data_IF_849019196459
#
_entry.id   IF_849019196459
#
_cell.length_a   1.000
_cell.length_b   1.000
_cell.length_c   1.000
_cell.angle_alpha   90.00
_cell.angle_beta   90.00
_cell.angle_gamma   90.00
#
_symmetry.space_group_name_H-M   'P 1'
#
loop_
_entity.id
_entity.type
_entity.pdbx_description
1 polymer ?
#
# COMPACT_ATOMS: atom_id res chain seq x y z
N UNK A 1 3.40 -69.29 6.17
CA UNK A 1 2.23 -69.50 5.70
C UNK A 1 1.52 -68.55 4.90
N UNK A 2 1.84 -68.64 3.68
CA UNK A 2 0.39 -68.95 3.02
C UNK A 2 -0.61 -67.92 2.73
N UNK A 3 -0.73 -67.29 1.23
CA UNK A 3 -1.78 -66.79 0.78
C UNK A 3 -2.78 -67.65 0.15
N UNK A 4 -4.03 -67.14 0.06
CA UNK A 4 -4.65 -66.55 -1.14
C UNK A 4 -5.01 -65.41 -1.73
N UNK A 5 -4.84 -64.46 -2.81
CA UNK A 5 -4.65 -64.22 -4.26
C UNK A 5 -6.00 -65.03 -5.04
N UNK A 6 -6.66 -63.75 -6.36
CA UNK A 6 -6.98 -64.24 -7.21
C UNK A 6 -6.72 -62.82 -7.76
N UNK A 7 -6.55 -62.07 -8.61
CA UNK A 7 -5.77 -62.19 -9.65
C UNK A 7 -7.19 -61.81 -10.62
N UNK A 8 -6.58 -60.99 -12.15
CA UNK A 8 -7.13 -61.19 -13.40
C UNK A 8 -7.01 -59.93 -14.06
N UNK A 9 -6.49 -58.95 -15.18
CA UNK A 9 -5.72 -59.56 -16.04
C UNK A 9 -4.32 -58.51 -16.37
N UNK A 10 -3.38 -58.80 -17.30
CA UNK A 10 -2.49 -57.91 -17.70
C UNK A 10 -2.07 -58.29 -18.91
N UNK A 11 -1.40 -58.22 -19.81
CA UNK A 11 -0.32 -58.07 -20.13
C UNK A 11 0.73 -56.89 -20.95
N UNK A 12 2.02 -56.06 -20.49
CA UNK A 12 2.30 -55.07 -21.27
C UNK A 12 3.50 -56.35 -22.12
N UNK A 13 4.07 -55.60 -23.68
CA UNK A 13 4.96 -55.87 -23.81
C UNK A 13 5.31 -54.66 -25.15
N UNK A 14 6.50 -53.83 -25.72
CA UNK A 14 7.82 -54.04 -25.66
C UNK A 14 8.02 -53.18 -26.76
N UNK A 15 9.32 -52.54 -26.53
CA UNK A 15 10.05 -51.56 -27.39
C UNK A 15 10.54 -52.64 -28.95
N UNK A 16 11.30 -51.50 -29.77
CA UNK A 16 11.64 -51.98 -31.02
C UNK A 16 11.61 -52.65 -31.98
N UNK A 17 11.94 -51.96 -33.53
CA UNK A 17 12.41 -52.46 -34.88
C UNK A 17 11.10 -51.79 -35.50
N UNK A 18 11.12 -50.80 -36.61
CA UNK A 18 11.81 -51.14 -37.93
C UNK A 18 12.32 -49.42 -38.66
N UNK A 19 13.66 -49.67 -39.03
CA UNK A 19 14.23 -48.75 -39.99
C UNK A 19 13.83 -48.21 -41.46
N UNK A 20 14.08 -47.27 -41.93
CA UNK A 20 14.18 -47.46 -43.36
C UNK A 20 13.16 -46.36 -43.79
N UNK A 21 13.79 -45.27 -45.02
CA UNK A 21 14.65 -44.52 -46.00
C UNK A 21 14.24 -43.82 -46.55
N UNK A 22 14.37 -42.07 -47.01
CA UNK A 22 15.33 -41.82 -47.42
C UNK A 22 15.23 -40.01 -47.54
N UNK A 23 16.64 -39.52 -47.31
CA UNK A 23 16.83 -38.31 -47.97
C UNK A 23 16.92 -38.74 -49.27
N UNK A 24 17.34 -37.90 -50.53
CA UNK A 24 17.47 -36.17 -50.47
C UNK A 24 17.43 -35.57 -51.56
N UNK A 25 16.80 -34.25 -51.43
CA UNK A 25 17.13 -33.01 -52.17
C UNK A 25 16.51 -31.77 -51.73
N UNK A 26 17.83 -30.98 -51.32
CA UNK A 26 18.94 -30.41 -52.52
C UNK A 26 18.45 -29.39 -52.98
N UNK A 27 18.73 -27.80 -52.53
CA UNK A 27 18.18 -26.40 -53.03
C UNK A 27 19.17 -25.91 -52.17
N UNK A 28 19.70 -24.77 -52.18
CA UNK A 28 20.94 -23.84 -52.11
C UNK A 28 20.38 -22.51 -51.35
N UNK A 29 21.73 -21.83 -50.79
CA UNK A 29 20.85 -20.61 -49.93
C UNK A 29 21.26 -19.34 -50.56
N UNK A 30 20.38 -19.17 -51.35
CA UNK A 30 20.22 -17.72 -52.12
C UNK A 30 19.02 -16.90 -51.91
N UNK A 31 18.31 -16.06 -51.02
CA UNK A 31 17.37 -15.53 -50.90
C UNK A 31 16.96 -14.99 -49.64
N UNK A 32 17.97 -14.50 -48.77
CA UNK A 32 17.86 -13.48 -47.70
C UNK A 32 18.69 -12.51 -48.12
N UNK A 33 19.06 -11.75 -49.07
CA UNK A 33 19.50 -10.78 -49.36
C UNK A 33 18.20 -9.23 -49.93
N UNK A 34 17.66 -9.37 -48.48
CA UNK A 34 16.58 -8.24 -49.61
C UNK A 34 15.45 -7.61 -48.27
N UNK A 35 15.38 -7.76 -46.97
CA UNK A 35 14.98 -6.76 -45.92
C UNK A 35 15.71 -6.13 -44.80
N UNK A 36 17.08 -5.60 -45.33
CA UNK A 36 18.32 -5.08 -44.46
C UNK A 36 18.12 -3.99 -44.94
N UNK A 37 17.67 -3.05 -45.88
CA UNK A 37 18.11 -2.19 -46.92
C UNK A 37 16.91 -0.95 -46.97
N UNK A 38 15.76 -0.57 -46.03
CA UNK A 38 15.10 0.49 -45.53
C UNK A 38 15.00 1.30 -44.45
N UNK A 39 16.01 0.57 -43.58
CA UNK A 39 16.06 1.54 -42.13
C UNK A 39 17.61 2.07 -42.04
N UNK A 40 18.06 2.17 -42.99
CA UNK A 40 19.35 3.23 -42.64
C UNK A 40 19.52 4.61 -43.23
N UNK A 41 18.41 5.13 -43.94
CA UNK A 41 18.37 6.59 -44.72
C UNK A 41 17.04 7.50 -43.84
N UNK A 42 17.23 7.35 -43.04
CA UNK A 42 16.36 8.60 -41.63
C UNK A 42 17.17 9.12 -40.77
N UNK A 43 18.27 8.59 -40.48
CA UNK A 43 19.20 9.73 -39.29
C UNK A 43 20.52 10.01 -39.96
N UNK A 44 20.41 10.93 -40.71
CA UNK A 44 22.01 11.42 -41.25
C UNK A 44 21.66 12.62 -41.28
N UNK A 45 21.27 13.63 -40.22
CA UNK A 45 21.53 15.23 -40.42
C UNK A 45 21.94 15.82 -39.03
N UNK A 46 22.68 15.91 -38.37
CA UNK A 46 23.33 16.53 -37.32
C UNK A 46 24.56 15.97 -36.94
N UNK A 47 25.95 15.35 -37.14
CA UNK A 47 26.82 15.65 -36.69
C UNK A 47 27.91 16.72 -37.52
N UNK A 48 28.38 17.51 -35.96
CA UNK A 48 29.52 18.56 -36.41
C UNK A 48 30.56 17.73 -35.95
N UNK A 49 31.34 17.97 -36.60
CA UNK A 49 32.52 17.87 -36.38
C UNK A 49 33.86 18.16 -35.02
N UNK A 50 33.75 17.93 -33.57
CA UNK A 50 34.75 18.35 -33.12
C UNK A 50 34.25 18.07 -31.56
N UNK A 51 34.67 16.59 -31.32
CA UNK A 51 34.42 16.24 -29.82
C UNK A 51 34.67 14.83 -29.83
N UNK A 52 36.38 14.49 -30.22
CA UNK A 52 36.91 13.21 -29.45
C UNK A 52 36.69 13.57 -27.80
N UNK A 53 35.86 12.61 -27.16
CA UNK A 53 35.80 12.41 -26.13
C UNK A 53 35.73 10.83 -25.47
N UNK A 54 36.87 10.31 -24.65
CA UNK A 54 37.15 9.25 -24.43
C UNK A 54 36.02 8.47 -23.29
N UNK A 55 36.47 7.09 -23.94
CA UNK A 55 35.54 6.18 -22.57
C UNK A 55 35.81 6.12 -21.46
N UNK A 56 35.06 6.70 -20.61
CA UNK A 56 35.25 6.01 -19.36
C UNK A 56 34.69 7.04 -18.47
N UNK A 57 32.92 7.60 -18.50
CA UNK A 57 32.30 8.31 -17.44
C UNK A 57 30.94 8.32 -17.82
N UNK A 58 30.15 6.96 -17.66
CA UNK A 58 28.88 6.53 -18.04
C UNK A 58 27.91 6.41 -16.83
N UNK A 59 27.91 7.10 -15.70
CA UNK A 59 27.17 6.73 -14.41
C UNK A 59 26.80 7.41 -13.80
N UNK A 60 27.46 8.63 -13.59
CA UNK A 60 27.16 10.04 -12.87
C UNK A 60 27.07 11.15 -13.42
N UNK A 61 26.81 11.30 -15.24
CA UNK A 61 26.08 12.46 -15.48
C UNK A 61 24.93 12.25 -15.81
N UNK A 62 24.13 10.93 -15.39
CA UNK A 62 22.80 10.74 -16.10
C UNK A 62 21.71 11.54 -15.10
N UNK A 63 22.05 11.05 -13.79
CA UNK A 63 21.08 12.35 -12.37
C UNK A 63 21.31 13.87 -12.96
N UNK A 64 22.26 14.65 -13.57
CA UNK A 64 22.38 15.86 -13.45
C UNK A 64 21.57 16.33 -14.62
N UNK A 65 21.25 15.23 -15.87
CA UNK A 65 21.31 15.30 -17.32
C UNK A 65 19.46 15.97 -17.52
N UNK A 66 18.85 15.11 -16.26
CA UNK A 66 17.55 14.88 -16.41
C UNK A 66 16.62 16.14 -15.49
N UNK A 67 17.47 16.61 -15.01
CA UNK A 67 16.94 18.50 -14.50
C UNK A 67 17.02 19.18 -15.23
N UNK A 68 18.01 19.17 -16.10
CA UNK A 68 18.49 20.41 -17.13
C UNK A 68 17.45 19.91 -18.38
N UNK A 69 16.82 19.24 -18.52
CA UNK A 69 16.26 18.52 -19.53
C UNK A 69 14.94 18.99 -19.17
N UNK A 70 14.42 18.75 -17.99
CA UNK A 70 12.94 19.05 -17.14
C UNK A 70 13.07 20.35 -17.10
N UNK A 71 13.65 21.31 -16.61
CA UNK A 71 14.05 22.53 -16.65
C UNK A 71 13.78 23.54 -18.22
N UNK A 72 14.69 22.74 -19.45
CA UNK A 72 14.36 23.28 -20.59
C UNK A 72 13.12 22.91 -21.46
N UNK A 73 12.19 22.09 -20.74
CA UNK A 73 10.86 21.51 -22.08
C UNK A 73 9.81 21.84 -21.25
N UNK A 74 9.74 22.59 -19.80
CA UNK A 74 8.48 23.20 -19.10
C UNK A 74 8.69 24.95 -19.40
N UNK A 75 9.15 25.43 -20.20
CA UNK A 75 8.94 26.64 -20.30
C UNK A 75 7.94 27.72 -19.35
N UNK A 76 8.78 27.83 -18.39
CA UNK A 76 7.82 29.10 -17.65
C UNK A 76 8.45 28.96 -16.36
N UNK A 77 9.01 29.92 -15.67
CA UNK A 77 9.75 30.67 -14.76
C UNK A 77 8.68 30.86 -14.17
N UNK A 78 8.06 30.48 -12.93
CA UNK A 78 7.22 31.45 -11.59
C UNK A 78 8.17 30.50 -10.47
N UNK A 79 8.39 31.45 -9.76
CA UNK A 79 8.80 31.17 -8.28
C UNK A 79 7.65 31.14 -7.27
N UNK A 80 7.32 30.29 -6.93
CA UNK A 80 6.82 30.20 -5.55
C UNK A 80 7.37 29.44 -4.09
N UNK A 81 7.61 30.85 -3.55
CA UNK A 81 7.51 30.82 -2.10
C UNK A 81 6.47 30.04 -1.46
N UNK A 82 6.48 28.83 -0.68
CA UNK A 82 5.37 28.68 -0.31
C UNK A 82 5.33 27.93 1.09
N UNK A 83 5.61 27.67 1.92
CA UNK A 83 5.51 26.42 2.97
C UNK A 83 3.94 25.85 2.90
N UNK A 84 4.24 24.26 2.53
CA UNK A 84 2.90 23.15 2.52
C UNK A 84 3.68 22.36 2.55
N UNK A 85 2.85 20.94 3.27
CA UNK A 85 3.66 19.60 3.79
C UNK A 85 4.00 18.30 2.66
N UNK A 86 4.84 18.34 3.22
CA UNK A 86 5.46 17.37 2.10
C UNK A 86 4.49 15.82 1.77
N UNK A 87 4.04 15.82 1.18
CA UNK A 87 3.18 14.06 0.62
C UNK A 87 4.13 13.43 -0.33
N UNK A 88 5.01 12.49 0.92
CA UNK A 88 6.23 11.75 0.14
C UNK A 88 5.14 10.48 -0.29
N UNK A 89 4.88 9.99 -1.41
CA UNK A 89 4.71 8.82 -2.17
C UNK A 89 5.97 8.73 -2.77
N UNK A 90 6.06 7.27 -3.07
CA UNK A 90 7.32 6.95 -3.45
C UNK A 90 7.33 7.84 -4.72
N UNK A 91 8.57 8.22 -4.77
CA UNK A 91 9.36 8.75 -6.26
C UNK A 91 10.05 7.19 -6.68
N UNK A 92 8.60 6.36 -7.03
CA UNK A 92 8.08 6.26 -8.89
C UNK A 92 8.17 7.74 -9.45
N UNK A 93 9.84 7.65 -10.25
CA UNK A 93 9.46 9.21 -11.08
C UNK A 93 8.06 8.78 -11.68
N UNK A 94 7.71 10.39 -11.97
CA UNK A 94 6.76 10.01 -13.31
C UNK A 94 7.56 10.17 -14.64
N UNK A 95 7.66 8.74 -14.83
CA UNK A 95 7.86 8.58 -16.29
C UNK A 95 6.84 8.28 -17.32
N UNK A 96 6.52 9.34 -17.77
CA UNK A 96 5.65 9.34 -18.94
C UNK A 96 5.95 8.80 -20.02
N UNK A 97 4.72 8.08 -20.21
CA UNK A 97 5.09 6.74 -21.49
C UNK A 97 6.15 6.28 -22.47
N UNK A 98 6.76 6.79 -22.95
CA UNK A 98 8.11 6.54 -23.67
C UNK A 98 8.84 5.81 -22.38
N UNK A 99 9.47 6.16 -21.28
CA UNK A 99 10.26 6.28 -20.68
C UNK A 99 10.36 5.14 -19.61
N UNK A 100 9.12 4.45 -19.17
CA UNK A 100 8.45 3.37 -18.53
C UNK A 100 8.85 2.26 -19.28
N UNK A 101 8.60 2.17 -20.93
CA UNK A 101 8.67 1.24 -21.81
C UNK A 101 10.08 1.04 -21.99
N UNK A 102 11.19 2.41 -21.88
CA UNK A 102 12.57 1.77 -22.01
C UNK A 102 13.26 1.47 -21.36
N UNK A 103 12.64 1.62 -19.86
CA UNK A 103 13.60 1.26 -18.60
C UNK A 103 13.45 -0.20 -18.33
N UNK A 104 12.06 -0.42 -18.39
CA UNK A 104 11.41 -2.24 -18.13
C UNK A 104 12.69 -2.94 -19.56
N UNK A 105 12.95 -2.55 -20.56
CA UNK A 105 13.66 -3.75 -21.46
C UNK A 105 15.59 -2.82 -21.44
N UNK A 106 15.45 -2.27 -20.60
CA UNK A 106 16.85 -2.22 -20.05
C UNK A 106 17.78 -2.38 -19.25
N UNK A 107 16.72 -3.85 -18.52
CA UNK A 107 16.97 -4.63 -17.67
C UNK A 107 17.28 -3.81 -15.94
N UNK A 108 17.82 -2.61 -15.94
CA UNK A 108 17.81 -2.30 -14.76
C UNK A 108 16.46 -1.54 -13.93
N UNK A 109 15.66 -1.85 -14.34
CA UNK A 109 14.40 -1.37 -13.30
C UNK A 109 13.39 -3.10 -12.85
N UNK A 110 13.74 -3.75 -13.30
CA UNK A 110 13.57 -5.31 -13.50
C UNK A 110 13.75 -5.96 -12.10
N UNK A 111 14.88 -5.61 -12.05
CA UNK A 111 15.07 -6.02 -10.91
C UNK A 111 15.44 -5.21 -9.62
N UNK A 112 14.94 -4.24 -9.16
CA UNK A 112 14.64 -3.31 -8.16
C UNK A 112 13.57 -3.11 -7.21
N UNK A 113 12.20 -3.01 -8.25
CA UNK A 113 10.80 -2.64 -7.27
C UNK A 113 10.65 -3.35 -6.40
N UNK A 114 11.00 -4.78 -6.34
CA UNK A 114 10.53 -6.14 -5.05
C UNK A 114 11.58 -5.99 -3.73
N UNK A 115 13.00 -5.94 -4.12
CA UNK A 115 14.22 -5.51 -3.28
C UNK A 115 14.01 -4.03 -2.46
N UNK A 116 13.24 -3.01 -2.75
CA UNK A 116 13.40 -2.16 -2.52
C UNK A 116 12.40 -2.13 -0.91
N UNK A 117 10.99 -2.62 -1.20
CA UNK A 117 10.25 -2.48 -0.01
C UNK A 117 10.52 -3.73 0.72
N UNK A 118 11.33 -4.42 0.28
CA UNK A 118 11.51 -5.95 1.11
C UNK A 118 12.66 -4.91 2.26
N UNK A 119 13.77 -4.45 1.75
CA UNK A 119 14.55 -3.21 2.42
C UNK A 119 14.28 -2.65 4.12
N UNK A 120 13.01 -2.15 3.20
CA UNK A 120 12.65 -0.87 4.46
C UNK A 120 11.90 -1.69 5.23
N UNK A 121 11.18 -3.15 4.77
CA UNK A 121 10.30 -3.75 6.05
C UNK A 121 11.20 -4.60 6.86
N UNK A 122 12.38 -5.40 6.28
CA UNK A 122 13.41 -5.48 7.05
C UNK A 122 14.03 -4.62 7.70
N UNK A 123 14.64 -3.53 7.75
CA UNK A 123 15.26 -2.41 8.47
C UNK A 123 13.91 -2.03 9.29
N UNK A 124 12.78 -2.25 8.99
CA UNK A 124 11.66 -1.74 10.30
C UNK A 124 11.74 -3.23 11.48
N UNK A 125 11.95 -4.22 10.56
CA UNK A 125 11.58 -5.33 11.51
C UNK A 125 12.67 -5.62 12.65
N UNK A 126 14.24 -5.26 11.73
CA UNK A 126 15.05 -5.46 13.04
C UNK A 126 15.23 -4.26 13.73
N UNK A 127 14.67 -3.21 13.94
CA UNK A 127 14.28 -2.06 14.49
C UNK A 127 15.50 -1.13 14.54
N UNK A 128 16.29 -0.73 12.98
CA UNK A 128 17.25 -0.22 12.97
C UNK A 128 17.01 1.32 12.97
N UNK A 129 15.67 2.01 12.87
CA UNK A 129 15.54 3.21 12.88
C UNK A 129 15.40 3.61 14.09
N UNK A 130 14.55 2.86 15.19
CA UNK A 130 14.60 3.09 16.72
C UNK A 130 15.70 3.12 17.16
N UNK A 131 16.62 1.92 17.11
CA UNK A 131 17.91 1.96 17.58
C UNK A 131 19.06 3.38 17.39
N UNK A 132 19.09 3.98 15.92
CA UNK A 132 19.41 4.80 15.79
C UNK A 132 18.51 6.16 16.16
N UNK A 133 17.28 6.19 16.50
CA UNK A 133 16.58 7.20 16.89
C UNK A 133 17.09 7.54 18.78
N UNK A 134 17.17 6.65 19.52
CA UNK A 134 17.78 6.38 20.87
C UNK A 134 19.38 6.90 21.10
N UNK A 135 20.03 6.41 19.89
CA UNK A 135 21.11 6.60 20.55
C UNK A 135 21.48 8.40 20.01
N UNK A 136 22.52 8.51 21.32
CA UNK A 136 23.01 10.03 21.13
C UNK A 136 23.31 10.79 19.68
N UNK A 137 23.84 10.19 18.90
CA UNK A 137 24.92 9.82 17.67
C UNK A 137 24.37 8.76 16.74
N UNK A 138 25.17 9.02 15.53
CA UNK A 138 25.27 7.88 14.57
C UNK A 138 25.90 6.89 14.59
N UNK A 139 25.42 5.86 14.76
CA UNK A 139 25.97 4.69 14.96
C UNK A 139 27.43 3.99 14.26
N UNK A 140 28.42 3.37 14.56
CA UNK A 140 29.15 2.51 13.58
C UNK A 140 28.36 1.11 13.33
N UNK A 141 28.47 -0.02 11.88
CA UNK A 141 27.84 -1.32 11.92
C UNK A 141 27.77 -1.72 12.91
N UNK A 142 28.94 -2.18 12.92
CA UNK A 142 29.64 -2.99 14.03
C UNK A 142 28.19 -2.53 15.68
N UNK A 143 27.99 -1.30 16.15
CA UNK A 143 27.09 -1.30 17.17
C UNK A 143 25.27 -1.51 16.77
N UNK A 144 25.01 -1.12 15.32
CA UNK A 144 24.11 -1.66 14.66
C UNK A 144 23.87 -2.73 14.74
N UNK A 145 24.97 -3.68 13.93
CA UNK A 145 24.65 -5.38 14.07
C UNK A 145 24.18 -6.02 15.51
N UNK A 146 25.35 -5.40 16.37
CA UNK A 146 25.28 -5.66 17.92
C UNK A 146 23.99 -5.20 18.86
N UNK A 147 23.43 -4.13 18.31
CA UNK A 147 22.05 -3.99 19.01
C UNK A 147 20.71 -4.54 18.72
N UNK A 148 20.54 -5.30 16.92
CA UNK A 148 20.15 -5.28 16.71
C UNK A 148 20.12 -7.49 16.57
N UNK A 149 20.89 -8.08 17.28
CA UNK A 149 21.61 -9.07 17.01
C UNK A 149 21.80 -9.47 15.16
N UNK A 150 22.14 -8.99 14.99
CA UNK A 150 22.47 -9.08 13.43
C UNK A 150 23.86 -9.22 12.72
N UNK A 151 23.99 -10.16 11.99
CA UNK A 151 25.44 -10.31 10.86
C UNK A 151 26.13 -8.66 10.69
N UNK A 152 27.40 -8.88 11.15
CA UNK A 152 28.04 -7.47 10.74
C UNK A 152 28.04 -7.68 9.25
N UNK A 153 27.88 -8.07 8.38
CA UNK A 153 28.08 -7.79 7.04
C UNK A 153 26.73 -7.96 6.35
N UNK A 154 25.78 -8.82 6.78
CA UNK A 154 24.44 -8.53 6.26
C UNK A 154 23.94 -6.83 6.80
N UNK A 155 24.55 -6.47 7.95
CA UNK A 155 24.30 -5.07 8.33
C UNK A 155 24.22 -4.12 7.44
N UNK A 156 25.80 -4.47 7.53
CA UNK A 156 26.71 -3.09 6.66
C UNK A 156 25.73 -2.82 5.21
N UNK A 157 25.68 -4.08 4.44
CA UNK A 157 24.88 -3.87 3.48
C UNK A 157 23.65 -3.34 3.36
N UNK A 158 22.48 -4.18 4.54
CA UNK A 158 21.32 -3.01 4.72
C UNK A 158 21.20 -1.87 4.76
N UNK A 159 22.51 -1.43 5.68
CA UNK A 159 22.63 0.09 5.84
C UNK A 159 22.92 1.14 4.91
N UNK A 160 23.51 0.59 3.79
CA UNK A 160 24.21 1.08 2.55
C UNK A 160 23.27 0.70 1.67
N UNK A 161 22.19 -0.16 1.57
CA UNK A 161 21.36 0.28 0.57
C UNK A 161 20.01 0.73 1.23
N UNK A 162 20.09 1.27 2.45
CA UNK A 162 19.42 2.25 3.55
C UNK A 162 19.50 3.44 2.80
N UNK A 163 20.99 3.94 2.84
CA UNK A 163 21.60 4.99 2.60
C UNK A 163 21.19 5.71 1.03
N UNK A 164 21.72 4.52 -0.08
CA UNK A 164 20.80 5.03 -1.03
C UNK A 164 19.77 5.02 -1.76
N UNK A 165 19.16 5.00 -0.53
CA UNK A 165 17.46 5.10 -0.55
C UNK A 165 16.91 6.29 0.20
N UNK A 166 18.11 6.57 0.78
CA UNK A 166 17.56 8.18 0.92
C UNK A 166 17.31 8.08 2.22
N UNK A 167 16.72 6.63 3.22
CA UNK A 167 16.40 6.50 4.54
C UNK A 167 17.21 6.70 5.45
N UNK A 168 18.44 6.98 5.59
CA UNK A 168 19.56 6.85 6.25
C UNK A 168 20.66 8.08 6.11
N UNK A 169 21.41 8.72 6.33
CA UNK A 169 22.62 9.07 6.30
C UNK A 169 23.66 8.81 6.90
N UNK A 170 24.73 8.80 6.17
CA UNK A 170 25.76 7.88 6.86
C UNK A 170 27.30 9.35 6.57
N UNK A 171 28.24 8.79 7.25
CA UNK A 171 29.01 10.07 7.68
C UNK A 171 31.13 9.22 7.97
N UNK A 172 31.84 9.70 7.54
CA UNK A 172 32.78 8.96 7.20
C UNK A 172 33.81 9.24 9.02
N UNK A 173 34.00 8.94 9.55
CA UNK A 173 35.04 9.21 10.84
C UNK A 173 36.32 8.37 11.02
N UNK A 174 37.57 8.78 10.61
CA UNK A 174 38.37 7.63 10.77
C UNK A 174 38.75 6.75 10.22
N UNK A 175 37.42 6.70 8.98
CA UNK A 175 37.99 5.68 7.44
C UNK A 175 36.64 4.47 8.30
N UNK A 176 35.78 4.98 9.05
CA UNK A 176 34.73 3.89 9.59
C UNK A 176 33.16 4.80 9.51
N UNK A 177 32.47 4.02 8.59
CA UNK A 177 31.17 3.99 8.51
C UNK A 177 30.36 4.69 9.75
N UNK A 178 29.72 5.73 9.64
CA UNK A 178 29.23 5.98 10.93
C UNK A 178 27.38 6.32 10.23
N UNK A 179 25.97 6.02 10.88
CA UNK A 179 24.89 5.99 9.97
C UNK A 179 23.80 6.60 11.58
N UNK A 180 23.00 7.63 10.48
CA UNK A 180 22.14 8.43 10.84
C UNK A 180 20.73 8.07 10.49
N UNK A 181 19.41 8.41 11.58
CA UNK A 181 18.14 8.77 10.95
C UNK A 181 18.20 10.01 9.90
N UNK A 182 17.50 10.21 8.84
CA UNK A 182 17.37 11.20 8.33
C UNK A 182 16.11 12.20 8.66
N UNK A 183 15.51 12.96 8.53
CA UNK A 183 14.48 13.58 9.19
C UNK A 183 13.08 12.59 8.85
N UNK A 184 12.85 11.94 7.47
CA UNK A 184 12.16 11.37 6.93
C UNK A 184 11.99 9.96 7.81
N UNK A 185 12.79 9.31 8.05
CA UNK A 185 13.23 7.73 9.02
C UNK A 185 13.09 8.16 10.32
N UNK A 186 13.32 9.13 10.69
CA UNK A 186 13.33 9.43 12.27
C UNK A 186 11.39 9.55 12.23
N UNK A 187 11.08 10.94 11.41
CA UNK A 187 9.09 11.29 11.66
C UNK A 187 8.13 9.64 11.47
N UNK A 188 8.63 9.12 10.15
CA UNK A 188 7.97 7.86 9.93
C UNK A 188 7.90 6.52 10.18
N UNK A 189 9.18 6.30 10.31
CA UNK A 189 9.82 4.72 10.04
C UNK A 189 10.61 4.31 11.92
N UNK A 190 10.46 5.66 12.79
CA UNK A 190 10.69 4.95 14.16
C UNK A 190 9.45 5.28 14.82
N UNK A 191 9.25 3.84 15.69
CA UNK A 191 7.83 3.65 16.89
C UNK A 191 7.88 4.69 17.87
N UNK A 192 8.81 5.69 18.38
CA UNK A 192 8.72 6.73 19.34
C UNK A 192 8.10 8.03 18.47
N UNK A 193 8.22 8.08 17.27
CA UNK A 193 7.10 9.22 16.61
C UNK A 193 5.75 9.26 16.96
N UNK A 194 5.24 10.38 16.94
CA UNK A 194 3.81 9.99 17.46
C UNK A 194 2.96 10.13 15.73
N UNK A 195 4.04 10.34 14.64
CA UNK A 195 3.23 10.13 13.16
C UNK A 195 4.18 9.19 12.37
N UNK A 196 4.76 7.79 13.07
CA UNK A 196 5.44 6.48 12.77
C UNK A 196 3.78 5.97 11.83
N UNK A 197 4.72 4.91 10.74
CA UNK A 197 4.17 4.45 9.93
C UNK A 197 4.78 2.78 9.98
N UNK A 198 5.21 2.75 11.08
CA UNK A 198 6.30 1.29 11.33
C UNK A 198 5.88 0.27 11.84
N UNK A 199 4.20 0.34 12.10
CA UNK A 199 3.31 -1.13 12.39
C UNK A 199 2.93 -1.36 11.05
N UNK A 200 2.26 -0.13 10.03
CA UNK A 200 2.16 -0.65 8.72
C UNK A 200 2.76 -1.36 7.81
N UNK A 201 4.03 -0.80 7.87
CA UNK A 201 4.86 -1.19 6.98
C UNK A 201 5.47 -2.61 7.36
N UNK A 202 5.36 -3.08 8.75
CA UNK A 202 5.45 -4.16 8.91
C UNK A 202 4.32 -5.22 9.08
N UNK A 203 2.59 -4.74 9.47
CA UNK A 203 1.70 -5.46 8.90
C UNK A 203 1.97 -6.01 7.10
N UNK A 204 2.10 -4.75 6.63
CA UNK A 204 2.83 -4.97 4.79
C UNK A 204 3.08 -5.71 4.47
N UNK A 205 4.70 -6.11 5.22
CA UNK A 205 5.44 -6.81 5.31
C UNK A 205 5.31 -8.37 5.15
N UNK A 206 4.67 -9.02 6.40
CA UNK A 206 3.95 -10.10 6.48
C UNK A 206 2.85 -10.62 6.65
N UNK A 207 1.45 -9.47 5.89
CA UNK A 207 0.67 -9.61 5.13
C UNK A 207 0.00 -9.76 3.62
N UNK A 208 0.72 -8.35 3.39
CA UNK A 208 0.15 -7.90 2.28
C UNK A 208 1.05 -8.50 1.06
N UNK A 209 2.23 -8.63 1.20
CA UNK A 209 3.66 -9.28 0.53
C UNK A 209 3.19 -10.23 0.06
N UNK A 210 3.13 -11.30 1.51
CA UNK A 210 2.68 -12.49 0.97
C UNK A 210 1.34 -12.81 -0.16
N UNK A 211 0.26 -12.53 0.38
CA UNK A 211 -1.21 -12.24 -0.53
C UNK A 211 -0.56 -11.61 -1.89
N UNK A 212 0.16 -11.03 -1.87
CA UNK A 212 0.51 -10.31 -3.45
C UNK A 212 1.47 -11.05 -4.22
N UNK A 213 2.18 -12.24 -3.74
CA UNK A 213 2.18 -12.71 -4.33
C UNK A 213 1.69 -14.07 -5.24
N UNK A 214 0.53 -13.88 -4.63
CA UNK A 214 -0.64 -14.76 -5.45
C UNK A 214 -1.15 -13.74 -6.71
N UNK A 215 -1.09 -12.63 -6.23
CA UNK A 215 -2.07 -11.28 -7.52
C UNK A 215 -2.87 -12.30 -8.55
N UNK A 216 -1.40 -12.59 -9.69
CA UNK A 216 -2.13 -13.41 -10.78
C UNK A 216 -3.07 -14.28 -11.05
N UNK A 217 -3.40 -14.58 -9.41
CA UNK A 217 -4.49 -16.14 -9.00
C UNK A 217 -5.49 -15.08 -8.50
N UNK A 218 -5.40 -14.05 -8.05
CA UNK A 218 -6.53 -13.31 -7.75
C UNK A 218 -7.32 -12.51 -9.05
N UNK A 219 -6.37 -12.20 -9.89
CA UNK A 219 -6.80 -11.72 -11.00
C UNK A 219 -8.02 -12.82 -11.90
N UNK A 220 -7.11 -14.30 -12.09
CA UNK A 220 -7.86 -15.25 -12.33
C UNK A 220 -9.20 -15.33 -11.72
N UNK A 221 -9.02 -15.49 -10.30
CA UNK A 221 -10.58 -16.03 -9.85
C UNK A 221 -11.30 -14.64 -9.13
N UNK A 222 -11.25 -13.62 -9.53
CA UNK A 222 -11.73 -12.46 -8.70
C UNK A 222 -12.21 -12.84 -7.18
N UNK A 223 -10.76 -13.39 -6.63
CA UNK A 223 -11.25 -14.11 -4.90
C UNK A 223 -10.03 -13.21 -4.34
N UNK A 224 -9.75 -13.18 -3.37
CA UNK A 224 -8.96 -13.28 -2.28
C UNK A 224 -8.04 -14.09 -1.94
N UNK A 225 -6.94 -14.29 -1.36
CA UNK A 225 -5.87 -15.11 -1.44
C UNK A 225 -5.33 -15.64 -0.43
N UNK A 226 -6.10 -15.42 0.72
CA UNK A 226 -5.77 -15.86 2.43
C UNK A 226 -5.85 -17.30 2.39
N UNK A 227 -6.62 -18.21 2.14
CA UNK A 227 -6.49 -19.61 1.99
C UNK A 227 -5.17 -20.06 1.51
N UNK A 228 -5.08 -19.37 0.01
CA UNK A 228 -3.83 -19.66 -0.66
C UNK A 228 -2.58 -19.48 -0.02
N UNK A 229 -2.43 -18.46 0.73
CA UNK A 229 -1.55 -17.88 1.02
C UNK A 229 -1.18 -18.50 3.03
N UNK A 230 -1.98 -18.49 3.56
CA UNK A 230 -2.17 -18.58 4.96
C UNK A 230 -2.70 -19.89 5.29
N UNK A 231 -3.20 -20.56 4.34
CA UNK A 231 -4.21 -21.87 4.99
C UNK A 231 -4.75 -21.36 5.41
N UNK A 232 -5.78 -20.54 6.31
CA UNK A 232 -7.07 -19.91 6.60
C UNK A 232 -8.59 -19.83 5.53
N UNK A 233 -9.48 -20.48 6.23
CA UNK A 233 -10.70 -19.84 5.25
C UNK A 233 -11.34 -18.36 5.40
N UNK A 234 -11.38 -17.92 4.05
CA UNK A 234 -12.07 -16.42 4.31
C UNK A 234 -13.34 -16.25 3.87
N UNK A 235 -14.21 -17.21 4.63
CA UNK A 235 -16.01 -17.28 4.45
C UNK A 235 -16.27 -16.42 5.38
N UNK A 236 -15.60 -15.84 6.71
CA UNK A 236 -15.74 -14.31 7.29
C UNK A 236 -14.57 -13.84 6.95
N UNK A 237 -14.57 -12.93 6.99
CA UNK A 237 -13.30 -11.87 5.95
C UNK A 237 -12.27 -11.75 7.28
N UNK A 238 -12.85 -11.25 8.39
CA UNK A 238 -12.19 -10.49 9.49
C UNK A 238 -11.71 -11.66 10.34
N UNK A 239 -12.44 -13.16 10.50
CA UNK A 239 -11.89 -14.08 11.47
C UNK A 239 -10.57 -14.60 10.62
N UNK A 240 -10.64 -14.20 9.07
CA UNK A 240 -8.98 -14.42 8.01
C UNK A 240 -8.00 -13.27 8.58
N UNK A 241 -8.55 -12.19 8.65
CA UNK A 241 -7.53 -11.34 9.28
C UNK A 241 -7.62 -11.13 10.65
N UNK A 242 -8.10 -11.79 11.77
CA UNK A 242 -7.84 -11.80 12.83
C UNK A 242 -7.30 -13.38 13.39
N UNK A 243 -6.67 -13.74 12.55
CA UNK A 243 -6.04 -15.51 12.83
C UNK A 243 -5.29 -15.70 14.43
N UNK A 244 -4.94 -14.80 14.61
CA UNK A 244 -4.17 -14.83 16.28
C UNK A 244 -4.73 -13.35 16.75
N UNK A 245 -4.52 -13.44 18.51
CA UNK A 245 -4.57 -12.35 19.02
C UNK A 245 -3.45 -11.21 18.51
N UNK A 246 -2.00 -11.69 18.31
CA UNK A 246 -1.25 -11.14 17.94
C UNK A 246 -1.34 -10.70 16.63
N UNK A 247 -1.78 -10.88 15.67
CA UNK A 247 -1.86 -10.33 14.39
C UNK A 247 -3.01 -9.75 14.31
N UNK A 248 -4.23 -9.49 15.71
CA UNK A 248 -4.88 -8.67 15.77
C UNK A 248 -4.79 -7.49 15.95
N UNK A 249 -3.79 -7.61 16.97
CA UNK A 249 -3.10 -6.09 17.65
C UNK A 249 -2.23 -5.69 16.71
N UNK A 250 -1.88 -6.34 15.56
CA UNK A 250 -0.55 -5.96 14.73
C UNK A 250 -1.80 -5.07 13.36
N UNK A 251 -2.69 -5.74 13.28
CA UNK A 251 -3.32 -5.01 12.29
C UNK A 251 -3.79 -4.06 12.82
N UNK A 252 -4.80 -3.71 14.17
CA UNK A 252 -5.20 -2.77 14.69
C UNK A 252 -4.44 -1.21 15.27
N UNK A 253 -3.22 -2.32 15.41
CA UNK A 253 -1.74 -0.62 15.30
C UNK A 253 -1.39 -0.34 13.83
N UNK A 254 -1.11 -1.23 12.81
CA UNK A 254 -0.90 -0.59 11.59
C UNK A 254 -2.52 0.46 11.20
N UNK A 255 -3.52 0.08 11.04
CA UNK A 255 -4.41 1.10 10.72
C UNK A 255 -4.51 2.46 10.99
N UNK A 256 -3.92 2.31 12.67
CA UNK A 256 -4.34 3.20 13.84
C UNK A 256 -3.23 4.64 13.27
N UNK A 257 -2.41 4.14 12.94
CA UNK A 257 -0.86 4.80 12.31
C UNK A 257 -1.11 5.64 11.35
N UNK A 258 -2.16 5.21 10.58
CA UNK A 258 -2.74 5.66 9.39
C UNK A 258 -3.50 7.55 9.58
N UNK A 259 -3.96 7.60 10.83
CA UNK A 259 -4.57 8.56 11.24
C UNK A 259 -4.01 9.68 11.71
N UNK A 260 -2.78 9.10 12.10
CA UNK A 260 -1.90 10.21 12.29
C UNK A 260 -1.14 11.59 11.40
N UNK A 261 -1.68 11.09 10.44
CA UNK A 261 -0.94 11.96 8.83
C UNK A 261 -2.16 12.47 8.12
N UNK A 262 -2.88 11.64 8.27
CA UNK A 262 -4.62 11.94 7.66
C UNK A 262 -5.58 12.06 8.26
N UNK A 263 -6.05 11.85 9.59
CA UNK A 263 -7.01 12.23 10.50
C UNK A 263 -7.58 13.52 10.23
N UNK A 264 -6.34 14.49 10.11
CA UNK A 264 -6.73 15.63 10.31
C UNK A 264 -7.43 16.54 8.83
N UNK A 265 -6.91 15.82 7.86
CA UNK A 265 -7.20 16.28 6.86
C UNK A 265 -9.01 15.74 6.31
N UNK A 266 -9.38 14.70 6.89
CA UNK A 266 -10.72 14.11 6.34
C UNK A 266 -11.50 14.85 7.14
N UNK A 267 -10.96 14.50 8.54
CA UNK A 267 -12.24 15.58 9.73
C UNK A 267 -12.22 16.92 9.27
N UNK A 268 -11.36 17.56 9.19
CA UNK A 268 -11.70 19.00 9.13
C UNK A 268 -12.36 19.41 7.36
N UNK A 269 -12.42 18.46 6.29
CA UNK A 269 -12.96 18.39 4.97
C UNK A 269 -14.34 19.12 5.39
N UNK A 270 -15.30 18.96 6.17
CA UNK A 270 -16.50 19.32 6.63
C UNK A 270 -16.80 19.73 7.76
N UNK A 271 -17.30 20.94 8.34
CA UNK A 271 -17.56 21.12 9.56
C UNK A 271 -18.30 20.29 10.45
N UNK A 272 -17.72 19.45 11.41
CA UNK A 272 -18.67 18.74 12.00
C UNK A 272 -18.89 19.11 13.00
N UNK A 273 -18.81 20.03 13.75
CA UNK A 273 -18.86 21.26 14.85
C UNK A 273 -20.49 20.96 15.20
N UNK A 274 -21.36 20.37 13.91
CA UNK A 274 -23.30 20.51 13.45
C UNK A 274 -23.76 19.38 14.50
N UNK A 275 -22.40 18.27 14.73
CA UNK A 275 -23.08 16.64 15.18
C UNK A 275 -22.28 16.49 16.62
N UNK A 276 -23.32 16.57 17.82
CA UNK A 276 -22.79 16.16 18.56
C UNK A 276 -22.21 15.45 19.17
N UNK A 277 -23.28 14.33 18.48
CA UNK A 277 -22.93 12.76 19.04
C UNK A 277 -22.76 11.98 17.39
N UNK A 278 -21.37 11.33 17.57
CA UNK A 278 -20.79 10.84 16.32
C UNK A 278 -20.70 8.89 16.77
N UNK A 279 -21.01 8.14 16.24
CA UNK A 279 -20.81 7.29 15.82
C UNK A 279 -19.33 6.68 15.20
N UNK A 280 -18.02 6.08 15.45
CA UNK A 280 -17.15 5.38 14.51
C UNK A 280 -17.60 4.06 14.38
N UNK A 281 -18.01 3.83 13.47
CA UNK A 281 -18.51 2.23 12.74
C UNK A 281 -17.32 1.67 11.76
N UNK A 282 -16.48 0.92 13.09
CA UNK A 282 -15.43 -0.40 12.56
C UNK A 282 -14.43 0.75 12.98
N UNK A 283 -14.41 1.87 13.93
CA UNK A 283 -13.45 2.17 14.26
C UNK A 283 -12.27 1.60 15.00
N UNK A 284 -12.11 0.74 15.23
CA UNK A 284 -10.84 -0.26 15.61
C UNK A 284 -10.70 0.31 16.53
N UNK A 285 -9.07 1.02 16.64
CA UNK A 285 -8.24 1.18 18.17
C UNK A 285 -8.94 2.79 18.70
N UNK A 286 -10.17 3.10 17.72
CA UNK A 286 -10.21 4.44 18.30
C UNK A 286 -9.43 5.92 17.85
N UNK A 287 -8.62 5.50 17.04
CA UNK A 287 -7.28 6.85 17.04
C UNK A 287 -8.10 7.61 15.97
N UNK A 288 -9.11 7.69 15.30
CA UNK A 288 -9.46 8.26 14.09
C UNK A 288 -10.87 9.17 15.04
N UNK A 289 -11.18 8.66 16.18
CA UNK A 289 -12.46 9.02 17.05
C UNK A 289 -11.47 10.10 18.08
N UNK A 290 -10.33 9.58 18.56
CA UNK A 290 -9.62 10.74 19.17
C UNK A 290 -9.60 11.83 19.08
N UNK A 291 -8.99 11.60 17.33
CA UNK A 291 -8.88 13.16 16.52
C UNK A 291 -9.86 13.93 16.72
N UNK A 292 -11.10 13.26 16.23
CA UNK A 292 -12.31 13.79 16.23
C UNK A 292 -12.32 14.50 17.26
N UNK A 293 -12.15 14.17 18.33
CA UNK A 293 -12.55 14.71 20.15
C UNK A 293 -11.62 15.75 19.91
N UNK A 294 -9.97 15.82 19.47
CA UNK A 294 -9.42 17.19 19.44
C UNK A 294 -9.40 18.27 18.57
N UNK A 295 -10.26 17.47 17.23
CA UNK A 295 -10.69 18.91 16.69
C UNK A 295 -12.23 19.42 16.97
N UNK A 296 -12.89 19.12 17.66
CA UNK A 296 -14.22 18.87 18.13
C UNK A 296 -14.73 18.81 19.32
N UNK A 297 -13.96 19.88 20.46
CA UNK A 297 -14.04 19.10 21.79
C UNK A 297 -15.79 19.13 22.55
N UNK A 298 -16.57 19.41 21.71
CA UNK A 298 -18.04 19.32 22.23
C UNK A 298 -18.68 18.00 21.66
N UNK A 299 -18.04 17.76 20.74
CA UNK A 299 -18.70 16.16 20.00
C UNK A 299 -18.60 14.96 21.48
N UNK A 300 -19.05 13.95 21.45
CA UNK A 300 -18.62 12.83 22.20
C UNK A 300 -19.07 11.36 20.86
N UNK A 301 -18.20 10.65 20.86
CA UNK A 301 -17.25 9.58 20.00
C UNK A 301 -17.74 8.18 20.63
N UNK A 302 -18.86 7.05 19.91
CA UNK A 302 -18.67 6.11 20.28
C UNK A 302 -17.92 5.36 19.02
N UNK A 303 -16.86 4.68 19.54
CA UNK A 303 -16.47 3.30 18.79
C UNK A 303 -17.18 2.24 18.83
N UNK A 304 -17.73 1.77 17.54
CA UNK A 304 -18.80 0.78 17.76
C UNK A 304 -17.90 -0.40 16.71
N UNK A 305 -17.50 -1.44 17.52
CA UNK A 305 -16.84 -2.92 16.15
C UNK A 305 -16.98 -4.31 17.39
N UNK A 306 -16.20 -5.13 16.36
CA UNK A 306 -16.32 -6.54 17.18
C UNK A 306 -15.99 -6.45 18.67
N UNK A 307 -16.60 -7.30 19.05
CA UNK A 307 -16.17 -7.51 20.75
C UNK A 307 -14.78 -7.56 20.74
N UNK A 308 -14.45 -8.35 20.12
CA UNK A 308 -12.70 -8.50 20.54
C UNK A 308 -11.78 -7.93 19.95
N UNK A 309 -12.20 -6.41 19.07
CA UNK A 309 -11.61 -6.03 18.73
C UNK A 309 -11.83 -4.80 19.74
N UNK A 310 -13.22 -4.47 20.33
CA UNK A 310 -13.22 -3.34 21.48
C UNK A 310 -12.50 -4.14 22.84
N UNK A 311 -12.11 -5.23 22.69
CA UNK A 311 -11.42 -5.70 23.87
C UNK A 311 -10.22 -5.77 24.10
N UNK A 312 -9.58 -5.77 22.40
CA UNK A 312 -8.05 -5.10 22.63
C UNK A 312 -7.76 -3.95 22.64
N UNK A 313 -8.76 -3.19 22.05
CA UNK A 313 -8.89 -1.62 22.41
C UNK A 313 -8.38 -1.43 23.69
N UNK A 314 -9.62 -1.66 24.71
CA UNK A 314 -9.03 -1.31 25.58
C UNK A 314 -8.00 -1.71 26.48
N UNK A 315 -7.59 -3.19 25.93
CA UNK A 315 -6.04 -4.03 26.62
C UNK A 315 -5.22 -2.77 26.33
N UNK A 316 -4.74 -2.99 24.86
CA UNK A 316 -3.87 -2.49 24.52
C UNK A 316 -3.44 -1.05 23.95
N UNK A 317 -4.16 -0.55 23.63
CA UNK A 317 -5.04 0.94 23.65
C UNK A 317 -5.44 2.04 24.55
N UNK A 318 -5.24 1.79 25.89
CA UNK A 318 -6.42 2.89 26.46
C UNK A 318 -6.38 4.14 26.46
N UNK A 319 -7.55 4.73 26.19
CA UNK A 319 -8.01 5.86 25.91
C UNK A 319 -8.01 6.45 27.89
N UNK A 320 -7.19 7.72 27.81
CA UNK A 320 -7.64 8.80 29.00
C UNK A 320 -8.87 8.89 29.30
N UNK A 321 -9.81 8.82 30.65
CA UNK A 321 -11.31 8.82 30.97
C UNK A 321 -11.57 10.08 30.51
N UNK A 322 -10.54 11.14 30.30
CA UNK A 322 -10.99 12.51 29.70
C UNK A 322 -11.33 12.58 28.15
N UNK A 323 -11.17 11.75 27.37
CA UNK A 323 -11.44 11.66 26.22
C UNK A 323 -12.75 10.90 26.43
N UNK A 324 -13.97 11.90 25.63
CA UNK A 324 -15.25 11.13 25.64
C UNK A 324 -14.65 10.45 24.77
N UNK A 325 -14.40 9.48 24.72
CA UNK A 325 -14.73 8.10 23.53
C UNK A 325 -15.52 7.32 24.24
N UNK A 326 -16.44 6.76 24.11
CA UNK A 326 -17.25 5.34 24.05
C UNK A 326 -16.92 4.19 23.43
N UNK A 327 -16.53 2.72 23.75
CA UNK A 327 -16.52 1.81 23.09
C UNK A 327 -17.89 1.44 23.19
N UNK A 328 -18.47 0.71 21.80
CA UNK A 328 -19.36 -0.29 21.98
C UNK A 328 -19.46 -1.65 21.06
N UNK A 329 -19.69 -2.33 21.63
CA UNK A 329 -19.34 -3.56 21.18
C UNK A 329 -20.21 -4.11 20.50
N UNK A 330 -20.16 -4.83 18.83
CA UNK A 330 -21.36 -5.34 18.00
C UNK A 330 -20.67 -5.74 16.68
N UNK A 331 -21.70 -6.39 15.72
CA UNK A 331 -21.67 -6.66 14.38
C UNK A 331 -22.96 -5.99 13.78
N UNK A 332 -22.43 -4.63 13.40
CA UNK A 332 -22.89 -3.73 12.35
C UNK A 332 -23.83 -3.89 11.42
N UNK A 333 -23.74 -5.51 10.44
CA UNK A 333 -24.77 -6.43 9.63
C UNK A 333 -25.74 -6.38 10.69
N UNK A 334 -26.13 -6.99 12.41
CA UNK A 334 -26.70 -7.72 13.01
C UNK A 334 -27.38 -6.78 13.98
N UNK A 335 -26.09 -6.27 14.44
CA UNK A 335 -26.98 -5.28 15.80
C UNK A 335 -27.03 -4.48 15.76
N UNK A 336 -28.24 -3.93 16.98
CA UNK A 336 -28.58 -2.22 17.21
C UNK A 336 -27.07 -1.13 17.14
N UNK A 337 -27.30 -0.21 16.12
CA UNK A 337 -26.33 0.65 15.66
C UNK A 337 -26.66 2.01 17.15
N UNK A 338 -25.31 2.11 17.79
CA UNK A 338 -25.36 3.44 18.92
C UNK A 338 -25.90 4.62 17.94
N UNK A 339 -27.04 5.21 18.56
CA UNK A 339 -27.77 6.56 18.02
C UNK A 339 -26.74 7.60 18.26
N UNK A 340 -26.79 8.13 16.99
CA UNK A 340 -25.83 9.47 16.38
C UNK A 340 -26.39 10.11 15.72
N UNK A 341 -25.84 11.58 15.43
CA UNK A 341 -26.16 12.67 14.73
C UNK A 341 -25.40 12.73 13.41
N UNK A 342 -24.08 11.90 13.59
CA UNK A 342 -22.93 11.82 12.63
C UNK A 342 -22.67 10.22 12.71
N UNK A 343 -22.85 9.35 11.52
CA UNK A 343 -21.86 8.08 11.56
C UNK A 343 -20.46 8.35 10.59
N UNK A 344 -20.11 7.56 11.30
CA UNK A 344 -18.29 7.61 10.41
C UNK A 344 -17.92 6.20 9.87
N UNK A 345 -18.13 6.15 8.44
CA UNK A 345 -17.34 4.62 8.23
C UNK A 345 -15.97 5.45 7.11
N UNK A 346 -15.05 5.02 7.83
CA UNK A 346 -13.49 5.18 7.53
C UNK A 346 -12.83 3.65 6.99
N UNK A 347 -12.84 3.50 6.02
CA UNK A 347 -12.40 2.31 5.11
C UNK A 347 -13.06 0.88 5.94
N UNK A 348 -14.26 1.11 5.64
CA UNK A 348 -15.15 0.07 5.71
C UNK A 348 -15.44 -0.20 4.27
N UNK A 349 -16.22 0.44 3.81
CA UNK A 349 -16.73 0.02 2.04
C UNK A 349 -16.50 -0.35 1.24
N UNK A 350 -14.61 -0.10 1.54
CA UNK A 350 -13.94 -1.08 0.43
C UNK A 350 -13.46 -2.03 0.65
N UNK A 351 -13.73 -2.93 2.02
CA UNK A 351 -13.90 -4.15 2.36
C UNK A 351 -15.15 -5.05 1.39
N UNK A 352 -15.66 -4.79 1.30
CA UNK A 352 -17.29 -5.57 0.99
C UNK A 352 -17.88 -4.75 -0.21
N UNK A 353 -18.11 -5.79 -1.12
CA UNK A 353 -19.14 -5.73 -2.16
C UNK A 353 -20.34 -4.89 -2.33
N UNK A 354 -20.61 -4.37 -3.04
CA UNK A 354 -21.65 -3.49 -2.94
C UNK A 354 -23.29 -4.16 -2.62
N UNK A 355 -23.45 -5.27 -2.68
CA UNK A 355 -24.76 -5.75 -1.68
C UNK A 355 -24.05 -5.63 -0.22
N UNK A 356 -23.33 -5.84 0.15
CA UNK A 356 -22.99 -5.52 1.10
C UNK A 356 -22.97 -4.54 1.88
N UNK A 357 -22.23 -3.59 1.38
CA UNK A 357 -21.93 -2.14 1.05
C UNK A 357 -23.73 -1.42 1.44
N UNK A 358 -24.58 -2.15 0.59
CA UNK A 358 -25.91 -1.40 0.70
C UNK A 358 -26.68 -1.75 1.82
N UNK A 359 -26.44 -3.43 2.10
CA UNK A 359 -26.92 -3.43 3.59
C UNK A 359 -26.99 -2.68 4.65
N UNK A 360 -25.64 -2.31 4.74
CA UNK A 360 -24.78 -1.42 5.90
C UNK A 360 -25.34 -0.11 6.02
N UNK A 361 -25.33 0.64 4.68
CA UNK A 361 -25.99 1.74 4.46
C UNK A 361 -27.29 2.08 4.88
N UNK A 362 -28.32 0.93 4.56
CA UNK A 362 -29.47 0.92 4.82
C UNK A 362 -30.11 0.52 6.49
N UNK A 363 -29.11 0.32 7.09
CA UNK A 363 -28.88 0.41 8.64
C UNK A 363 -28.38 1.61 8.88
N UNK A 364 -27.55 2.18 8.38
CA UNK A 364 -26.96 3.25 8.89
C UNK A 364 -28.09 4.30 8.78
N UNK A 365 -28.61 4.75 7.72
CA UNK A 365 -29.89 5.06 7.36
C UNK A 365 -31.17 5.21 8.11
N UNK A 366 -31.28 4.17 8.38
CA UNK A 366 -32.41 3.62 9.13
C UNK A 366 -32.29 4.11 10.42
N UNK A 367 -31.13 3.99 10.90
CA UNK A 367 -30.47 4.13 12.29
C UNK A 367 -30.07 6.13 12.47
N UNK A 368 -30.18 6.92 11.56
CA UNK A 368 -30.07 7.79 11.62
C UNK A 368 -31.08 9.22 12.10
N UNK A 369 -30.98 9.72 12.71
CA UNK A 369 -31.84 10.80 12.80
C UNK A 369 -32.09 11.90 11.50
N UNK A 370 -33.45 12.67 11.39
CA UNK A 370 -33.53 13.71 10.96
C UNK A 370 -33.03 14.35 10.76
N UNK A 371 -31.70 14.79 10.06
CA UNK A 371 -31.05 15.98 9.89
C UNK A 371 -29.72 15.31 10.21
N UNK A 372 -29.42 14.21 10.73
CA UNK A 372 -28.37 13.56 10.94
C UNK A 372 -27.77 13.09 9.22
N UNK A 373 -26.72 12.80 9.77
CA UNK A 373 -25.38 12.69 8.30
C UNK A 373 -24.62 11.42 8.42
N UNK A 374 -23.40 10.93 7.51
CA UNK A 374 -22.99 9.91 7.35
C UNK A 374 -21.62 10.63 6.65
N UNK A 375 -20.69 10.34 7.46
CA UNK A 375 -19.78 10.84 6.58
C UNK A 375 -18.95 9.47 6.04
N UNK A 376 -18.11 9.15 4.94
CA UNK A 376 -17.25 8.36 4.33
C UNK A 376 -15.97 8.49 4.03
N UNK A 377 -14.97 7.59 4.63
CA UNK A 377 -13.85 8.08 4.50
C UNK A 377 -13.36 7.31 3.78
N UNK A 378 -12.56 7.24 2.51
CA UNK A 378 -12.15 6.33 1.51
C UNK A 378 -11.19 7.18 0.40
N UNK A 379 -10.45 6.26 -0.15
CA UNK A 379 -9.33 6.73 -1.06
C UNK A 379 -10.23 7.01 -2.30
N UNK A 380 -10.17 7.92 -3.16
CA UNK A 380 -11.22 7.84 -4.45
C UNK A 380 -10.76 7.80 -5.57
N UNK A 381 -11.16 7.15 -6.44
CA UNK A 381 -10.90 6.71 -7.65
C UNK A 381 -11.44 8.34 -8.51
N UNK A 382 -10.29 8.06 -9.29
CA UNK A 382 -11.08 9.33 -10.74
C UNK A 382 -12.25 9.01 -11.50
N UNK A 383 -12.83 9.09 -11.52
CA UNK A 383 -14.54 8.74 -12.40
C UNK A 383 -14.07 8.25 -13.89
N UNK A 384 -12.82 8.04 -14.59
CA UNK A 384 -12.90 7.27 -15.42
C UNK A 384 -12.10 5.57 -15.14
N UNK A 385 -12.08 5.89 -13.63
CA UNK A 385 -11.09 4.26 -12.84
C UNK A 385 -9.58 4.47 -13.13
N UNK A 386 -8.61 5.54 -14.08
CA UNK A 386 -7.95 5.22 -14.68
C UNK A 386 -6.33 5.97 -13.19
N UNK A 387 -6.78 6.58 -12.21
CA UNK A 387 -6.01 7.41 -11.11
C UNK A 387 -6.64 7.27 -9.64
N UNK A 388 -6.12 7.82 -9.09
CA UNK A 388 -4.42 7.80 -8.80
C UNK A 388 -4.19 6.67 -9.01
N UNK A 389 -2.77 6.49 -9.27
CA UNK A 389 -1.99 5.21 -9.25
C UNK A 389 -2.52 4.03 -7.84
N UNK A 390 -2.38 5.14 -6.97
CA UNK A 390 -1.69 4.54 -5.60
C UNK A 390 -3.23 3.82 -5.12
N UNK A 391 -4.18 4.91 -5.22
CA UNK A 391 -5.72 4.01 -4.92
C UNK A 391 -5.74 2.88 -6.19
N UNK A 392 -5.22 2.95 -7.52
CA UNK A 392 -5.51 1.69 -7.94
C UNK A 392 -4.73 0.93 -7.66
N UNK A 393 -3.79 0.73 -6.84
CA UNK A 393 -3.19 -0.28 -6.00
C UNK A 393 -3.85 -0.73 -4.84
N UNK A 394 -4.30 0.34 -4.38
CA UNK A 394 -5.23 0.05 -3.00
C UNK A 394 -6.37 -0.84 -3.71
N UNK A 395 -7.23 -0.77 -4.72
CA UNK A 395 -8.14 -1.54 -5.24
C UNK A 395 -7.69 -2.76 -5.88
N UNK A 396 -6.61 -2.80 -6.15
CA UNK A 396 -6.07 -4.47 -6.07
C UNK A 396 -5.30 -4.93 -4.58
N UNK A 397 -5.16 -4.53 -4.26
CA UNK A 397 -4.89 -4.71 -2.63
C UNK A 397 -6.31 -5.11 -2.19
N UNK A 398 -7.50 -4.78 -2.48
CA UNK A 398 -8.84 -4.83 -1.77
C UNK A 398 -8.87 -6.20 -2.46
N UNK A 399 -8.69 -5.98 -3.65
CA UNK A 399 -9.37 -7.95 -4.78
C UNK A 399 -8.01 -9.14 -4.31
N UNK A 400 -7.29 -8.58 -3.59
CA UNK A 400 -6.17 -9.28 -2.94
C UNK A 400 -6.41 -10.55 -1.54
N UNK A 401 -6.64 -9.29 -0.54
CA UNK A 401 -7.17 -9.28 0.61
C UNK A 401 -8.94 -9.36 1.08
N UNK A 402 -9.63 -8.78 0.42
CA UNK A 402 -11.14 -8.27 0.92
C UNK A 402 -12.00 -8.97 -0.23
N UNK A 403 -13.08 -8.26 -0.30
CA UNK A 403 -13.95 -9.11 -0.94
C UNK A 403 -14.60 -7.66 -2.04
N UNK A 404 -13.46 -6.54 -1.38
CA UNK A 404 -14.54 -5.34 -2.09
C UNK A 404 -13.23 -4.42 -3.33
N UNK A 405 -13.21 -3.38 -3.40
CA UNK A 405 -12.52 -2.46 -4.38
C UNK A 405 -13.07 -0.89 -3.45
N UNK A 406 -12.02 -0.15 -4.09
CA UNK A 406 -11.95 1.11 -3.71
C UNK A 406 -13.29 1.97 -5.49
N UNK A 407 -13.48 3.12 -5.00
CA UNK A 407 -14.31 3.30 -6.22
C UNK A 407 -14.50 4.87 -5.79
N UNK A 408 -15.35 5.26 -7.28
CA UNK A 408 -15.53 6.62 -7.71
C UNK A 408 -16.46 7.47 -7.04
N UNK A 409 -16.51 8.69 -6.50
CA UNK A 409 -17.35 9.36 -6.53
C UNK A 409 -19.18 8.96 -6.54
N UNK A 410 -19.23 8.93 -8.22
CA UNK A 410 -19.93 8.73 -8.43
C UNK A 410 -21.27 7.23 -8.09
N UNK A 411 -20.04 6.47 -8.26
CA UNK A 411 -20.07 4.93 -7.62
C UNK A 411 -21.01 5.19 -5.92
N UNK A 412 -20.27 5.61 -5.34
CA UNK A 412 -20.60 6.36 -3.64
C UNK A 412 -21.74 6.85 -3.74
N UNK A 413 -21.73 7.94 -4.85
CA UNK A 413 -23.21 8.19 -4.62
C UNK A 413 -24.83 7.41 -4.84
N UNK A 414 -24.21 6.89 -5.50
CA UNK A 414 -25.33 6.04 -6.36
C UNK A 414 -25.40 4.73 -4.80
N UNK A 415 -25.23 4.46 -4.24
CA UNK A 415 -24.72 3.37 -3.45
C UNK A 415 -25.46 4.38 -1.79
N UNK A 416 -25.15 5.69 -1.81
CA UNK A 416 -25.68 6.65 -0.74
C UNK A 416 -27.01 6.81 -0.83
N UNK A 417 -27.55 7.43 -2.39
CA UNK A 417 -28.51 7.75 -2.91
C UNK A 417 -29.89 6.58 -2.87
N UNK A 418 -29.41 5.46 -3.14
CA UNK A 418 -30.14 4.04 -2.88
C UNK A 418 -30.47 3.78 -1.58
N UNK A 419 -29.52 3.95 -0.83
CA UNK A 419 -29.66 3.59 0.75
C UNK A 419 -30.82 5.04 1.37
N UNK A 420 -30.89 5.84 0.60
CA UNK A 420 -31.63 6.98 0.89
C UNK A 420 -31.76 8.56 1.13
N UNK A 421 -29.93 8.19 1.51
CA UNK A 421 -28.88 9.35 1.82
C UNK A 421 -29.55 10.48 0.47
N UNK A 422 -29.01 11.84 1.14
CA UNK A 422 -29.19 12.78 0.08
C UNK A 422 -28.20 13.97 0.33
N UNK A 423 -27.67 15.11 -0.66
CA UNK A 423 -26.95 16.40 -0.60
C UNK A 423 -25.65 16.03 -0.50
N UNK A 424 -25.45 14.56 -1.25
CA UNK A 424 -24.00 14.08 -1.81
C UNK A 424 -23.09 15.03 -1.96
N UNK A 425 -21.86 15.41 -1.14
CA UNK A 425 -20.84 16.10 -1.61
C UNK A 425 -19.32 15.27 -1.26
N UNK A 426 -18.38 15.42 -1.91
CA UNK A 426 -17.40 14.84 -1.75
C UNK A 426 -15.96 16.10 -1.96
N UNK A 427 -14.83 15.66 -0.75
CA UNK A 427 -13.78 16.63 -1.06
C UNK A 427 -12.53 15.60 -1.02
N UNK A 428 -11.73 15.89 -2.39
CA UNK A 428 -10.18 15.13 -2.68
C UNK A 428 -9.63 15.97 -1.25
N UNK A 429 -8.98 15.58 -0.33
CA UNK A 429 -8.23 16.27 0.39
C UNK A 429 -6.72 16.48 -0.19
N UNK A 430 -6.16 16.22 -1.11
CA UNK A 430 -4.70 15.76 -1.75
C UNK A 430 -4.26 15.13 -0.59
N UNK A 431 -4.53 14.32 0.23
CA UNK A 431 -4.25 13.19 0.87
C UNK A 431 -4.41 11.82 0.04
N UNK A 432 -3.87 10.43 0.83
CA UNK A 432 -4.64 8.99 0.60
C UNK A 432 -5.86 9.05 0.47
N UNK A 433 -6.29 9.39 1.25
CA UNK A 433 -7.98 9.23 1.79
C UNK A 433 -8.71 10.87 1.68
N UNK A 434 -10.06 11.00 1.10
CA UNK A 434 -10.87 11.75 1.15
C UNK A 434 -12.03 11.32 1.76
N UNK A 435 -13.07 12.37 1.81
CA UNK A 435 -14.04 12.74 2.86
C UNK A 435 -15.23 13.28 1.52
N UNK A 436 -16.35 11.87 1.86
CA UNK A 436 -17.85 12.31 1.38
C UNK A 436 -19.10 12.42 2.43
N UNK A 437 -19.63 13.32 2.29
CA UNK A 437 -20.42 14.33 3.53
C UNK A 437 -22.20 13.78 2.77
N UNK A 438 -23.02 12.68 3.23
CA UNK A 438 -24.26 12.69 2.75
C UNK A 438 -25.31 13.06 3.95
N UNK A 439 -26.72 13.85 3.82
CA UNK A 439 -27.34 13.75 4.76
C UNK A 439 -28.88 12.88 4.61
N UNK A 440 -29.21 12.51 5.92
CA UNK A 440 -30.47 11.66 5.72
C UNK A 440 -31.76 13.30 6.29
#
# INVERSE_FOLDING_TARGET
MRFPRLLGDLPARSAEDVHATQEARGESPKEWGGRHLALKRGLALLIHPRCELKFSALSVVFFCSLECLVQKLTGGARTLTGNGPLTILCTCVSLHGPVLSFCLFSGSLTFYFCPFCKVLFAACELGVFDLLAEAPGPLAVAAVAAGVGASYHAMERLLDACVSLKLLTVETRGGQAFYGNTEMSRVYLSRISPTSQCSMLLYMARTTYHCWGHLAQAVREGKNQYLQTFGVPAEDLFTAIYRSEGERVQFMQALREVWSMNGRSVLTAFDLSLFPLVCDLGGGAGALARQCLCLYPGCHVTVFDLPEVVRTAKQHFPLPEEEHVGFQEGDFFKDHLPEADLYILARILHDWADGRCSQLLERVYRSCKPGGAILVIESLLDEDRRGPLLTQLYSLNMLVQTEGQERTPSHFHALLSSAGFRDFQFKKTGAIYDAILARK
#
